data_IF_932683796306
#
_entry.id   IF_932683796306
#
_cell.length_a   1.000
_cell.length_b   1.000
_cell.length_c   1.000
_cell.angle_alpha   90.00
_cell.angle_beta   90.00
_cell.angle_gamma   90.00
#
_symmetry.space_group_name_H-M   'P 1'
#
loop_
_entity.id
_entity.type
_entity.pdbx_description
1 polymer ?
#
# COMPACT_ATOMS: atom_id res chain seq x y z
N UNK A 1 -25.16 -8.68 12.11
CA UNK A 1 -24.53 -8.93 11.48
C UNK A 1 -24.56 -8.26 10.78
N UNK A 2 -23.99 -9.03 10.59
CA UNK A 2 -23.66 -8.77 10.20
C UNK A 2 -22.50 -8.62 9.39
N UNK A 3 -22.70 -8.77 9.49
CA UNK A 3 -22.24 -8.33 8.52
C UNK A 3 -21.18 -8.53 8.36
N UNK A 4 -21.14 -8.67 8.56
CA UNK A 4 -20.11 -8.46 7.73
C UNK A 4 -20.29 -8.09 6.31
N UNK A 5 -19.99 -8.00 7.59
CA UNK A 5 -20.39 -7.92 6.79
C UNK A 5 -19.42 -7.85 5.80
N UNK A 6 -19.94 -7.23 5.84
CA UNK A 6 -19.38 -7.52 4.49
C UNK A 6 -18.84 -6.39 3.84
N UNK A 7 -17.27 -7.26 3.66
CA UNK A 7 -16.32 -5.91 2.99
C UNK A 7 -16.86 -6.27 1.66
N UNK A 8 -17.05 -4.62 1.15
CA UNK A 8 -17.56 -3.79 -0.24
C UNK A 8 -16.10 -4.23 -0.95
N UNK A 9 -15.82 -5.13 -2.10
CA UNK A 9 -15.01 -5.48 -3.14
C UNK A 9 -14.93 -4.51 -3.28
N UNK A 10 -13.42 -4.15 -4.07
CA UNK A 10 -12.83 -2.49 -4.19
C UNK A 10 -13.25 -2.89 -6.27
N UNK A 11 -13.51 -1.75 -6.37
CA UNK A 11 -14.25 -1.42 -7.76
C UNK A 11 -12.67 -0.74 -8.25
N UNK A 12 -11.76 -0.44 -7.55
CA UNK A 12 -10.52 0.05 -8.39
C UNK A 12 -9.23 -0.20 -7.42
N UNK A 13 -8.45 -0.81 -8.08
CA UNK A 13 -7.19 -1.21 -7.44
C UNK A 13 -5.91 -0.69 -8.17
N UNK A 14 -4.98 -0.08 -6.70
CA UNK A 14 -3.85 0.12 -7.26
C UNK A 14 -2.97 -0.95 -7.63
N UNK A 15 -2.24 -0.77 -8.66
CA UNK A 15 -1.56 -1.74 -8.69
C UNK A 15 0.28 -1.12 -8.40
N UNK A 16 1.14 -1.93 -8.25
CA UNK A 16 2.65 -1.50 -8.36
C UNK A 16 3.23 -3.23 -8.46
N UNK A 17 4.56 -2.76 -8.71
CA UNK A 17 5.81 -3.80 -8.99
C UNK A 17 6.58 -3.31 -7.17
N UNK A 18 7.26 -4.75 -6.97
CA UNK A 18 8.36 -4.19 -6.35
C UNK A 18 9.62 -4.90 -6.45
N UNK A 19 11.00 -5.21 -6.31
CA UNK A 19 11.93 -5.82 -6.66
C UNK A 19 12.01 -6.52 -5.78
N UNK A 20 11.70 -6.60 -4.81
CA UNK A 20 11.42 -6.95 -3.47
C UNK A 20 9.97 -7.45 -3.06
N UNK A 21 9.08 -8.09 -3.27
CA UNK A 21 7.56 -8.61 -3.08
C UNK A 21 7.58 -9.08 -1.88
N UNK A 22 8.38 -9.43 -1.18
CA UNK A 22 7.94 -10.05 0.25
C UNK A 22 8.37 -8.84 1.62
N UNK A 23 9.59 -7.79 1.10
CA UNK A 23 9.67 -6.86 1.98
C UNK A 23 8.45 -5.89 1.48
N UNK A 24 8.01 -5.65 0.73
CA UNK A 24 7.25 -5.09 0.62
C UNK A 24 5.58 -5.47 0.91
N UNK A 25 5.06 -6.61 1.64
CA UNK A 25 4.36 -7.06 1.42
C UNK A 25 4.63 -7.14 2.93
N UNK A 26 5.41 -6.88 4.07
CA UNK A 26 5.78 -7.07 4.90
C UNK A 26 5.79 -5.49 5.16
N UNK A 27 5.90 -5.27 5.13
CA UNK A 27 5.77 -3.02 4.77
C UNK A 27 4.38 -2.69 5.00
N UNK A 28 3.78 -3.65 4.24
CA UNK A 28 2.20 -2.81 3.67
C UNK A 28 1.25 -3.82 5.07
N UNK A 29 1.30 -4.83 5.39
CA UNK A 29 1.06 -5.71 6.38
C UNK A 29 1.03 -4.99 7.88
N UNK A 30 2.04 -4.27 8.01
CA UNK A 30 2.51 -3.42 9.38
C UNK A 30 1.69 -1.85 9.16
N UNK A 31 1.28 -1.49 7.69
CA UNK A 31 0.82 -0.29 7.83
C UNK A 31 -1.00 -0.23 7.95
N UNK A 32 -0.88 -1.94 7.82
CA UNK A 32 -2.62 -2.40 8.41
C UNK A 32 -3.25 -2.96 7.44
N UNK A 33 -2.51 -2.68 6.09
CA UNK A 33 -3.24 -3.64 4.71
C UNK A 33 -3.41 -5.20 5.03
N UNK A 34 -4.55 -5.76 4.61
CA UNK A 34 -4.88 -7.14 4.67
C UNK A 34 -4.51 -8.05 3.22
N UNK A 35 -3.85 -8.87 3.37
CA UNK A 35 -3.72 -9.97 2.50
C UNK A 35 -4.67 -10.73 1.93
N UNK A 36 -5.43 -11.07 0.75
CA UNK A 36 -5.91 -11.72 0.34
C UNK A 36 -5.62 -13.00 -0.15
N UNK A 37 -4.57 -12.21 -1.17
CA UNK A 37 -4.38 -13.44 -1.98
C UNK A 37 -2.61 -13.56 -2.37
N UNK A 38 -2.00 -14.37 -2.52
CA UNK A 38 -0.88 -14.37 -2.37
C UNK A 38 -0.07 -15.18 -3.60
N UNK A 39 -0.10 -15.26 -4.73
CA UNK A 39 0.34 -16.50 -5.62
C UNK A 39 1.69 -16.39 -5.76
N UNK A 40 2.78 -17.16 -5.63
CA UNK A 40 4.62 -17.48 -5.65
C UNK A 40 4.45 -18.03 -7.31
N UNK A 41 5.84 -17.56 -7.36
CA UNK A 41 6.10 -18.57 -8.83
C UNK A 41 6.63 -19.94 -8.09
N UNK A 42 5.78 -21.32 -8.91
CA UNK A 42 6.23 -22.48 -8.69
C UNK A 42 7.99 -22.93 -8.22
N UNK A 43 8.16 -22.51 -9.34
CA UNK A 43 10.05 -22.47 -9.44
C UNK A 43 11.20 -21.56 -8.16
N UNK A 44 10.75 -20.47 -8.50
CA UNK A 44 11.07 -19.60 -7.16
C UNK A 44 10.28 -19.11 -6.27
N UNK A 45 9.93 -19.36 -5.35
CA UNK A 45 8.55 -18.71 -4.64
C UNK A 45 9.19 -17.33 -3.67
N UNK A 46 10.48 -16.53 -3.67
CA UNK A 46 10.82 -15.57 -3.37
C UNK A 46 10.03 -14.66 -4.48
N UNK A 47 9.30 -15.12 -5.92
CA UNK A 47 8.85 -14.00 -6.86
C UNK A 47 7.68 -14.09 -6.70
N UNK A 48 6.57 -12.78 -6.75
CA UNK A 48 5.07 -12.91 -6.51
C UNK A 48 4.58 -12.66 -7.73
N UNK A 49 4.18 -13.64 -7.78
CA UNK A 49 3.38 -13.03 -9.25
C UNK A 49 2.23 -12.26 -9.47
N UNK A 50 1.36 -12.57 -8.22
CA UNK A 50 0.32 -11.89 -8.30
C UNK A 50 -0.37 -11.76 -6.60
N UNK A 51 -0.56 -10.49 -5.98
CA UNK A 51 -0.81 -10.59 -4.60
C UNK A 51 -2.38 -9.43 -4.51
N UNK A 52 -2.98 -9.32 -3.26
CA UNK A 52 -3.86 -8.51 -3.96
C UNK A 52 -4.26 -8.52 -2.28
N UNK A 53 -4.35 -6.76 -1.63
CA UNK A 53 -4.49 -6.51 -0.57
C UNK A 53 -5.46 -5.62 -0.36
N UNK A 54 -6.41 -5.61 1.05
CA UNK A 54 -7.28 -4.43 1.24
C UNK A 54 -6.78 -3.36 1.91
N UNK A 55 -7.58 -2.46 2.06
CA UNK A 55 -7.45 -0.86 2.87
C UNK A 55 -8.52 -0.96 3.36
N UNK A 56 -8.70 -1.07 4.60
CA UNK A 56 -10.19 -0.91 5.32
C UNK A 56 -11.06 -1.34 4.47
N UNK A 57 -12.32 -0.42 4.29
CA UNK A 57 -13.31 -1.30 3.78
C UNK A 57 -13.49 -1.11 2.19
N UNK A 58 -12.49 -0.43 1.86
CA UNK A 58 -13.22 -0.13 -0.04
C UNK A 58 -11.85 -0.29 -0.45
N UNK A 59 -10.87 0.09 -0.09
CA UNK A 59 -9.58 0.09 -0.84
C UNK A 59 -8.97 -1.35 -1.33
N UNK A 60 -8.02 -1.01 -2.52
CA UNK A 60 -7.33 -2.66 -2.83
C UNK A 60 -6.33 -2.04 -3.70
N UNK A 61 -5.42 -2.90 -3.19
CA UNK A 61 -4.12 -3.18 -4.20
C UNK A 61 -3.97 -4.54 -4.85
N UNK A 62 -3.27 -4.90 -6.01
CA UNK A 62 -2.33 -5.39 -6.76
C UNK A 62 -0.56 -4.81 -6.89
N UNK A 63 -0.04 -6.16 -6.31
CA UNK A 63 1.25 -6.32 -6.32
C UNK A 63 1.68 -7.06 -6.92
N UNK A 64 3.06 -7.21 -7.26
CA UNK A 64 3.80 -8.58 -8.27
C UNK A 64 5.51 -8.12 -8.27
N UNK A 65 6.31 -9.36 -8.30
CA UNK A 65 7.34 -8.83 -8.79
C UNK A 65 8.04 -8.41 -10.24
N UNK A 66 9.01 -7.63 -9.93
CA UNK A 66 9.49 -7.09 -11.30
C UNK A 66 9.56 -7.91 -12.40
N UNK A 67 8.86 -8.16 -13.87
CA UNK A 67 9.04 -8.83 -14.45
C UNK A 67 9.16 -8.33 -15.63
N UNK A 68 11.25 -8.72 -16.47
CA UNK A 68 11.83 -7.68 -17.72
C UNK A 68 11.61 -8.92 -18.92
N UNK A 69 10.69 -9.81 -18.83
CA UNK A 69 10.97 -10.79 -20.21
C UNK A 69 9.34 -11.64 -20.04
N UNK A 70 9.10 -12.43 -21.17
CA UNK A 70 7.61 -12.71 -21.27
C UNK A 70 6.59 -12.13 -21.74
N UNK A 71 5.15 -12.71 -22.15
CA UNK A 71 4.44 -11.90 -22.71
C UNK A 71 3.68 -10.99 -22.17
N UNK A 72 3.68 -11.25 -20.44
CA UNK A 72 3.06 -10.31 -19.69
C UNK A 72 4.20 -9.64 -18.78
N UNK A 73 5.44 -8.75 -20.11
CA UNK A 73 6.49 -8.18 -19.50
C UNK A 73 5.74 -6.32 -18.33
N UNK A 74 6.36 -6.24 -17.50
CA UNK A 74 5.69 -5.06 -16.86
C UNK A 74 6.75 -3.93 -17.06
N UNK A 75 6.76 -3.20 -17.00
CA UNK A 75 7.47 -2.22 -17.32
C UNK A 75 7.94 -1.55 -16.03
N UNK A 76 9.90 -1.67 -16.07
CA UNK A 76 10.05 -1.23 -14.80
C UNK A 76 9.40 -0.14 -14.14
N UNK A 77 8.98 -0.51 -13.32
CA UNK A 77 8.28 1.39 -12.34
C UNK A 77 8.87 1.10 -11.34
N UNK A 78 8.91 -0.09 -10.26
CA UNK A 78 9.34 -0.57 -9.24
C UNK A 78 9.81 1.09 -8.64
N UNK A 79 9.34 1.10 -7.07
CA UNK A 79 9.57 2.74 -6.65
C UNK A 79 9.03 3.96 -7.34
N UNK A 80 8.50 3.46 -8.18
CA UNK A 80 7.54 4.78 -8.92
C UNK A 80 5.79 5.38 -8.41
N UNK A 81 5.54 3.90 -7.49
CA UNK A 81 4.22 4.39 -7.37
C UNK A 81 3.81 5.16 -6.20
N UNK A 82 2.92 6.18 -6.81
CA UNK A 82 2.06 7.16 -5.46
C UNK A 82 0.93 6.10 -5.10
N UNK A 83 0.35 6.72 -3.59
CA UNK A 83 -0.91 6.08 -3.20
C UNK A 83 -1.45 7.41 -2.30
N UNK A 84 -2.35 7.45 -1.56
CA UNK A 84 -3.17 8.50 -1.06
C UNK A 84 -4.38 7.10 -0.26
N UNK A 85 -4.05 6.90 1.30
CA UNK A 85 -4.33 5.84 1.93
C UNK A 85 -5.12 6.91 2.61
N UNK A 86 -6.85 6.91 2.75
CA UNK A 86 -7.66 7.80 4.04
C UNK A 86 -7.79 6.93 5.13
N UNK A 87 -7.67 7.18 5.92
CA UNK A 87 -7.87 6.91 7.87
C UNK A 87 -8.99 8.15 8.28
N UNK A 88 -9.32 7.82 9.37
CA UNK A 88 -10.57 8.04 9.68
C UNK A 88 -10.31 9.16 11.04
N UNK A 89 -9.46 9.35 11.64
CA UNK A 89 -8.52 10.32 12.35
C UNK A 89 -7.72 10.87 12.19
N UNK A 90 -7.36 12.07 12.68
CA UNK A 90 -6.22 12.61 12.61
C UNK A 90 -5.05 12.23 12.99
N UNK A 91 -5.39 11.15 14.45
CA UNK A 91 -4.69 10.33 15.44
C UNK A 91 -3.85 9.04 14.66
N UNK A 92 -4.70 8.54 14.10
CA UNK A 92 -4.72 7.53 12.71
C UNK A 92 -3.31 8.01 11.89
N UNK A 93 -3.35 9.14 11.25
CA UNK A 93 -2.05 9.43 9.93
C UNK A 93 -0.94 9.77 11.10
N UNK A 94 -1.10 9.89 12.12
CA UNK A 94 0.18 9.71 13.40
C UNK A 94 0.63 8.32 13.45
N UNK A 95 -0.22 7.25 13.97
CA UNK A 95 0.01 6.31 13.89
C UNK A 95 0.63 5.46 13.06
N UNK A 96 -0.19 5.47 12.02
CA UNK A 96 0.35 5.05 10.61
C UNK A 96 1.76 5.42 10.08
N UNK A 97 1.91 6.48 9.97
CA UNK A 97 3.49 7.39 10.00
C UNK A 97 4.15 6.56 10.81
N UNK A 98 3.73 6.55 12.02
CA UNK A 98 5.15 5.89 13.37
C UNK A 98 5.49 4.50 12.91
N UNK A 99 4.64 3.78 12.55
CA UNK A 99 4.77 2.55 11.98
C UNK A 99 5.54 1.88 10.63
N UNK A 100 5.14 2.94 9.72
CA UNK A 100 5.86 2.97 8.91
C UNK A 100 7.40 3.70 8.66
N UNK A 101 7.96 4.34 9.50
CA UNK A 101 9.37 4.56 10.13
C UNK A 101 9.55 3.21 10.67
N UNK A 102 9.31 2.88 11.75
CA UNK A 102 9.27 1.61 12.49
C UNK A 102 9.55 0.49 11.24
N UNK A 103 9.16 0.48 9.91
CA UNK A 103 9.56 -0.71 9.07
C UNK A 103 10.05 -0.51 7.92
N UNK A 104 10.85 0.69 8.00
CA UNK A 104 12.12 1.02 6.74
C UNK A 104 11.45 2.09 5.74
N UNK A 105 10.18 2.67 5.88
CA UNK A 105 10.41 3.86 5.45
C UNK A 105 10.98 5.18 5.87
N UNK A 106 11.09 5.99 5.15
CA UNK A 106 11.75 7.19 5.12
C UNK A 106 10.53 8.64 5.24
N UNK A 107 11.18 9.92 6.25
CA UNK A 107 9.75 10.96 5.56
C UNK A 107 10.11 11.30 4.16
N UNK A 108 8.83 11.55 3.71
CA UNK A 108 8.70 12.81 2.68
C UNK A 108 8.09 13.66 3.21
N UNK A 109 6.94 13.83 3.91
CA UNK A 109 6.46 15.33 4.76
C UNK A 109 6.08 14.42 5.92
N UNK A 110 6.59 15.19 6.82
CA UNK A 110 6.05 15.47 8.31
C UNK A 110 4.24 15.29 8.30
N UNK A 111 3.51 14.26 9.64
CA UNK A 111 2.51 14.63 9.81
C UNK A 111 2.00 16.40 9.99
N UNK A 112 1.21 16.93 9.27
CA UNK A 112 0.59 18.45 8.97
C UNK A 112 -0.79 18.83 8.91
N UNK A 113 -1.08 19.21 9.80
CA UNK A 113 -2.55 19.74 9.59
C UNK A 113 -2.55 20.69 8.25
N UNK A 114 -3.78 20.49 7.18
CA UNK A 114 -3.86 20.43 6.25
C UNK A 114 -4.83 21.93 5.94
N UNK A 115 -4.43 22.96 5.19
CA UNK A 115 -5.78 24.52 4.93
C UNK A 115 -7.11 23.93 4.40
N UNK A 116 -7.36 22.58 3.86
CA UNK A 116 -8.60 22.44 3.26
C UNK A 116 -9.15 21.16 4.21
N UNK A 117 -8.58 20.95 5.59
CA UNK A 117 -8.77 20.13 6.44
C UNK A 117 -8.41 18.75 6.35
N UNK A 118 -8.32 18.24 7.73
CA UNK A 118 -7.37 16.99 8.00
C UNK A 118 -5.95 17.12 8.57
N UNK A 119 -5.65 15.84 8.27
CA UNK A 119 -3.87 16.05 8.72
C UNK A 119 -3.37 15.02 7.38
N UNK A 120 -2.46 15.21 7.30
CA UNK A 120 -1.59 14.12 5.75
C UNK A 120 -0.17 14.01 6.38
N UNK A 121 0.30 12.88 5.93
CA UNK A 121 1.80 12.98 6.00
C UNK A 121 2.15 11.95 5.14
N UNK A 122 3.59 12.16 4.47
CA UNK A 122 3.78 11.20 3.53
C UNK A 122 5.27 10.55 3.51
N UNK A 123 5.17 9.57 3.34
CA UNK A 123 6.34 8.83 3.54
C UNK A 123 6.98 7.70 1.96
N UNK A 124 8.23 7.21 1.83
CA UNK A 124 8.66 6.71 0.70
C UNK A 124 8.71 4.86 1.38
N UNK A 125 8.17 4.19 0.66
CA UNK A 125 8.62 3.01 1.35
C UNK A 125 10.22 2.57 0.67
N UNK A 126 10.75 1.07 1.40
CA UNK A 126 12.21 0.80 1.22
C UNK A 126 12.20 0.89 -0.33
N UNK A 127 11.71 0.54 -1.17
CA UNK A 127 12.00 0.67 -2.69
C UNK A 127 11.68 2.51 -2.95
N UNK A 128 10.87 3.19 -2.36
CA UNK A 128 10.89 4.61 -3.03
C UNK A 128 9.71 4.78 -3.14
N UNK A 129 8.65 4.20 -3.28
CA UNK A 129 7.02 4.40 -3.59
C UNK A 129 6.63 5.37 -2.74
N UNK A 130 5.26 6.31 -3.33
CA UNK A 130 5.33 7.26 -2.09
C UNK A 130 3.60 6.61 -1.66
N UNK A 131 3.62 6.69 -0.31
CA UNK A 131 2.37 6.51 0.32
C UNK A 131 1.84 7.57 1.14
N UNK A 132 1.27 8.13 0.99
CA UNK A 132 0.27 9.34 1.54
C UNK A 132 -0.53 8.52 2.75
N UNK A 133 -0.96 9.37 3.56
CA UNK A 133 -1.96 9.14 4.82
C UNK A 133 -2.49 9.92 5.08
N UNK A 134 -3.71 10.58 5.34
CA UNK A 134 -4.72 11.57 5.17
C UNK A 134 -5.94 11.04 6.04
N UNK A 135 -6.02 11.95 6.50
CA UNK A 135 -7.83 12.33 7.57
C UNK A 135 -8.45 12.83 6.74
N UNK A 136 -8.62 13.73 5.49
CA UNK A 136 -9.02 14.22 4.19
C UNK A 136 -9.53 13.04 3.31
N UNK A 137 -10.98 13.00 3.01
CA UNK A 137 -11.11 11.48 2.37
C UNK A 137 -12.19 12.13 1.46
N UNK A 138 -11.57 13.79 0.67
CA UNK A 138 -12.84 13.83 -0.44
C UNK A 138 -13.83 14.83 -0.22
N UNK A 139 -14.01 15.44 -1.16
CA UNK A 139 -15.50 16.05 -1.39
C UNK A 139 -16.56 15.32 -1.12
#
# INVERSE_FOLDING_TARGET
MIDHMTTTKPQLFHSLTYADADKGLAFLAALGFEQILVVRNDDDPSRVEHAELRWRDSGGIMLGSIRHAGPHKIPDTAGQARCYLVVETDADVDAIYDKALANGATTIEDPADQPYGGRVATVADPEGNHWSVGSYSGE
#
